data_IF_254519616133
#
_entry.id   IF_254519616133
#
_cell.length_a   1.000
_cell.length_b   1.000
_cell.length_c   1.000
_cell.angle_alpha   90.00
_cell.angle_beta   90.00
_cell.angle_gamma   90.00
#
_symmetry.space_group_name_H-M   'P 1'
#
loop_
_entity.id
_entity.type
_entity.pdbx_description
1 polymer ?
#
# COMPACT_ATOMS: atom_id res chain seq x y z
N UNK A 1 -12.56 -17.43 10.33
CA UNK A 1 -12.40 -16.12 11.07
C UNK A 1 -12.11 -15.01 10.08
N UNK A 2 -13.03 -13.78 9.60
CA UNK A 2 -11.98 -12.85 9.11
C UNK A 2 -10.65 -12.12 9.69
N UNK A 3 -9.61 -11.71 9.48
CA UNK A 3 -8.49 -11.85 10.03
C UNK A 3 -9.01 -9.82 10.70
N UNK A 4 -9.15 -9.61 12.21
CA UNK A 4 -9.60 -8.94 12.56
C UNK A 4 -8.07 -8.36 13.13
N UNK A 5 -7.85 -7.04 12.45
CA UNK A 5 -6.50 -6.14 12.17
C UNK A 5 -6.13 -5.33 13.52
N UNK A 6 -7.55 -4.47 14.63
CA UNK A 6 -7.71 -4.39 15.31
C UNK A 6 -6.96 -4.95 16.75
N UNK A 7 -7.91 -6.10 16.68
CA UNK A 7 -7.22 -7.41 17.60
C UNK A 7 -5.56 -7.55 17.74
N UNK A 8 -5.03 -7.68 16.14
CA UNK A 8 -3.92 -8.10 16.79
C UNK A 8 -2.64 -6.95 16.80
N UNK A 9 -3.20 -6.25 16.15
CA UNK A 9 -2.33 -4.33 16.62
C UNK A 9 -2.18 -4.14 18.32
N UNK A 10 -3.20 -4.89 18.47
CA UNK A 10 -3.56 -4.58 20.05
C UNK A 10 -2.61 -5.67 21.23
N UNK A 11 -2.53 -6.28 20.41
CA UNK A 11 -1.72 -7.57 20.49
C UNK A 11 -0.02 -7.61 20.38
N UNK A 12 0.26 -6.93 19.57
CA UNK A 12 1.48 -7.27 18.92
C UNK A 12 2.42 -5.47 19.70
N UNK A 13 3.71 -5.80 19.85
CA UNK A 13 4.48 -5.02 20.95
C UNK A 13 5.09 -3.87 19.76
N UNK A 14 5.69 -2.70 20.34
CA UNK A 14 6.00 -1.74 19.50
C UNK A 14 7.49 -2.05 18.99
N UNK A 15 8.23 -0.96 18.13
CA UNK A 15 7.66 -0.22 17.05
C UNK A 15 6.44 -1.45 15.93
N UNK A 16 5.23 -0.67 16.05
CA UNK A 16 4.06 -1.30 14.93
C UNK A 16 3.80 -1.26 13.79
N UNK A 17 4.11 -1.60 12.30
CA UNK A 17 3.74 -1.13 11.15
C UNK A 17 2.36 -1.26 10.85
N UNK A 18 1.50 -0.40 11.00
CA UNK A 18 -0.02 -0.89 10.14
C UNK A 18 -0.12 -0.98 8.64
N UNK A 19 -0.82 -1.34 8.07
CA UNK A 19 -1.30 -1.61 6.71
C UNK A 19 -2.73 -0.60 6.70
N UNK A 20 -2.70 -0.08 6.12
CA UNK A 20 -4.91 0.43 5.85
C UNK A 20 -4.30 0.98 4.23
N UNK A 21 -5.93 0.87 3.86
CA UNK A 21 -5.86 1.54 2.45
C UNK A 21 -7.23 2.68 2.71
N UNK A 22 -7.24 3.08 3.84
CA UNK A 22 -8.33 4.17 4.27
C UNK A 22 -7.97 5.46 3.42
N UNK A 23 -8.57 6.28 3.39
CA UNK A 23 -8.23 7.87 2.81
C UNK A 23 -7.92 8.66 3.77
N UNK A 24 -7.76 9.54 3.50
CA UNK A 24 -6.33 10.49 4.41
C UNK A 24 -8.15 10.80 5.45
N UNK A 25 -9.03 11.20 5.56
CA UNK A 25 -10.33 11.35 6.26
C UNK A 25 -10.88 10.43 7.27
N UNK A 26 -10.63 9.15 6.70
CA UNK A 26 -10.92 8.42 7.08
C UNK A 26 -10.22 7.40 8.19
N UNK A 27 -8.28 8.08 8.36
CA UNK A 27 -7.83 7.18 8.87
C UNK A 27 -8.25 7.67 10.53
N UNK A 28 -7.90 6.36 11.11
CA UNK A 28 -8.32 7.01 12.87
C UNK A 28 -7.39 7.96 13.38
N UNK A 29 -8.42 8.97 14.00
CA UNK A 29 -7.78 10.31 14.71
C UNK A 29 -6.42 10.17 15.20
N UNK A 30 -6.59 9.19 16.41
CA UNK A 30 -5.15 8.89 17.11
C UNK A 30 -3.96 8.87 16.06
N UNK A 31 -3.76 8.57 15.30
CA UNK A 31 -2.20 8.21 13.97
C UNK A 31 -2.18 9.63 13.84
N UNK A 32 -2.86 10.46 13.73
CA UNK A 32 -2.57 11.99 13.53
C UNK A 32 -2.84 12.63 14.97
N UNK A 33 -3.08 12.32 15.99
CA UNK A 33 -3.17 12.88 17.32
C UNK A 33 -1.71 12.32 17.93
N UNK A 34 -1.14 11.61 17.97
CA UNK A 34 0.31 10.86 18.24
C UNK A 34 1.03 11.11 17.19
N UNK A 35 0.81 11.66 16.29
CA UNK A 35 1.86 12.54 15.55
C UNK A 35 2.66 11.41 14.74
N UNK A 36 1.93 10.04 13.96
CA UNK A 36 3.05 9.02 13.58
C UNK A 36 4.03 9.28 12.37
N UNK A 37 4.43 8.70 12.14
CA UNK A 37 4.97 8.80 10.54
C UNK A 37 3.97 7.80 9.87
N UNK A 38 3.84 8.03 8.59
CA UNK A 38 3.46 7.34 7.82
C UNK A 38 3.46 7.34 5.60
N UNK A 39 3.81 6.72 5.50
CA UNK A 39 3.98 5.91 3.95
C UNK A 39 3.19 6.21 2.90
N UNK A 40 2.91 7.01 2.20
CA UNK A 40 1.85 6.78 1.07
C UNK A 40 2.33 6.74 -0.23
N UNK A 41 1.96 5.09 -0.72
CA UNK A 41 2.04 4.94 -2.06
C UNK A 41 1.30 5.24 -3.03
N UNK A 42 1.33 6.07 -4.16
CA UNK A 42 0.76 6.25 -4.95
C UNK A 42 0.67 5.41 -6.03
N UNK A 43 0.11 5.05 -7.47
CA UNK A 43 0.26 4.30 -8.17
C UNK A 43 -0.72 4.99 -9.50
N UNK A 44 -0.13 4.71 -10.75
CA UNK A 44 -1.06 5.87 -11.49
C UNK A 44 -2.37 5.03 -11.83
N UNK A 45 -3.75 5.61 -12.43
CA UNK A 45 -4.97 4.78 -12.03
C UNK A 45 -4.96 3.91 -12.94
N UNK A 46 -4.38 3.79 -13.97
CA UNK A 46 -4.36 3.22 -15.05
C UNK A 46 -4.91 1.35 -14.86
N UNK A 47 -2.58 1.45 -14.50
CA UNK A 47 -2.19 0.18 -14.34
C UNK A 47 -3.12 -0.55 -12.64
N UNK A 48 -3.62 0.23 -11.66
CA UNK A 48 -4.41 0.22 -10.55
C UNK A 48 -5.62 -0.65 -11.18
N UNK A 49 -6.53 0.01 -11.67
CA UNK A 49 -7.94 -0.73 -12.75
C UNK A 49 -7.33 -2.09 -13.17
N UNK A 50 -6.48 -1.97 -13.90
CA UNK A 50 -6.23 -3.45 -14.43
C UNK A 50 -5.49 -4.51 -13.32
N UNK A 51 -5.27 -4.26 -12.25
CA UNK A 51 -4.51 -4.68 -11.10
C UNK A 51 -5.85 -5.55 -10.12
N UNK A 52 -6.74 -4.03 -10.18
CA UNK A 52 -7.73 -4.51 -9.08
C UNK A 52 -8.59 -5.22 -9.70
N UNK A 53 -8.99 -5.24 -10.87
CA UNK A 53 -9.90 -6.49 -11.45
C UNK A 53 -9.93 -7.54 -11.80
N UNK A 54 -8.23 -7.71 -11.80
CA UNK A 54 -7.87 -9.46 -11.69
C UNK A 54 -7.83 -9.49 -9.73
N UNK A 55 -7.66 -8.69 -9.24
CA UNK A 55 -8.16 -8.49 -7.70
C UNK A 55 -9.25 -9.17 -7.70
N UNK A 56 -10.34 -8.51 -7.68
CA UNK A 56 -11.87 -8.64 -7.52
C UNK A 56 -11.93 -10.44 -8.65
N UNK A 57 -11.72 -11.09 -9.39
CA UNK A 57 -11.82 -12.29 -9.79
C UNK A 57 -11.00 -13.24 -8.86
N UNK A 58 -9.64 -12.45 -8.27
CA UNK A 58 -9.13 -13.81 -7.30
C UNK A 58 -9.30 -13.72 -5.98
N UNK A 59 -9.96 -13.06 -5.52
CA UNK A 59 -10.08 -12.90 -4.00
C UNK A 59 -11.86 -13.39 -3.89
N UNK A 60 -12.07 -14.62 -3.44
CA UNK A 60 -13.58 -14.65 -3.08
C UNK A 60 -14.53 -13.85 -2.49
N UNK A 61 -14.13 -12.68 -1.44
CA UNK A 61 -15.13 -11.52 -0.75
C UNK A 61 -15.43 -10.50 -1.75
N UNK A 62 -15.05 -10.27 -2.92
CA UNK A 62 -15.45 -9.36 -3.95
C UNK A 62 -16.69 -9.97 -4.69
N UNK A 63 -17.23 -9.19 -5.01
CA UNK A 63 -18.54 -9.85 -6.15
C UNK A 63 -17.63 -10.42 -7.22
N UNK A 64 -18.43 -10.57 -8.59
CA UNK A 64 -17.51 -10.70 -9.95
C UNK A 64 -18.04 -9.36 -10.82
N UNK A 65 -16.64 -8.86 -11.01
CA UNK A 65 -16.31 -7.85 -11.77
C UNK A 65 -16.95 -7.46 -13.04
N UNK A 66 -17.73 -8.69 -13.19
CA UNK A 66 -17.85 -8.33 -14.98
C UNK A 66 -16.73 -8.41 -15.90
N UNK A 67 -17.20 -7.67 -17.06
CA UNK A 67 -16.25 -7.19 -18.27
C UNK A 67 -14.88 -6.59 -17.66
N UNK A 68 -13.72 -6.14 -18.22
CA UNK A 68 -12.78 -4.89 -17.90
C UNK A 68 -13.85 -3.29 -18.46
N UNK A 69 -14.05 -3.59 -19.19
CA UNK A 69 -14.80 -2.54 -19.33
C UNK A 69 -16.10 -1.75 -18.24
N UNK A 70 -16.70 -2.74 -18.01
CA UNK A 70 -17.69 -2.52 -16.49
C UNK A 70 -16.93 -2.38 -15.67
N UNK A 71 -15.75 -3.09 -15.09
CA UNK A 71 -15.28 -2.92 -14.07
C UNK A 71 -14.45 -1.21 -13.97
N UNK A 72 -14.37 -1.16 -15.14
CA UNK A 72 -13.26 0.34 -15.54
C UNK A 72 -14.72 1.82 -15.28
N UNK A 73 -15.70 1.04 -15.95
CA UNK A 73 -16.68 2.15 -15.31
C UNK A 73 -16.97 2.63 -13.81
N UNK A 74 -17.40 0.91 -13.48
CA UNK A 74 -17.50 1.18 -11.72
C UNK A 74 -16.13 1.61 -10.97
N UNK A 75 -15.27 2.12 -11.33
CA UNK A 75 -13.72 2.08 -10.91
C UNK A 75 -13.65 3.64 -11.33
N UNK A 76 -14.01 4.54 -12.60
CA UNK A 76 -14.17 5.73 -12.78
C UNK A 76 -14.80 6.56 -11.69
N UNK A 77 -16.32 6.24 -11.66
CA UNK A 77 -17.00 6.08 -10.70
C UNK A 77 -16.78 6.29 -9.20
N UNK A 78 -16.03 5.65 -8.81
CA UNK A 78 -15.31 5.09 -7.51
C UNK A 78 -16.67 4.03 -6.72
N UNK A 79 -17.38 3.48 -7.16
CA UNK A 79 -18.39 2.20 -7.04
C UNK A 79 -17.36 0.89 -6.99
N UNK A 80 -16.38 1.16 -6.26
CA UNK A 80 -15.27 -0.16 -5.58
C UNK A 80 -14.91 0.13 -4.31
N UNK A 81 -14.86 -1.35 -3.75
CA UNK A 81 -14.02 -0.66 -2.09
C UNK A 81 -13.08 0.37 -2.22
N UNK A 82 -12.50 1.19 -0.72
CA UNK A 82 -12.41 2.57 -0.59
C UNK A 82 -12.74 3.49 -1.94
N UNK A 83 -13.64 3.49 -2.44
CA UNK A 83 -14.04 4.69 -3.58
C UNK A 83 -13.12 4.96 -4.66
N UNK A 84 -13.32 6.17 -4.63
CA UNK A 84 -12.48 7.02 -6.00
C UNK A 84 -11.13 7.18 -5.84
N UNK A 85 -10.50 6.64 -6.51
CA UNK A 85 -9.13 6.74 -6.62
C UNK A 85 -8.21 7.75 -6.49
N UNK A 86 -9.28 8.77 -7.41
CA UNK A 86 -9.05 10.48 -7.91
C UNK A 86 -9.05 10.96 -6.78
N UNK A 87 -9.96 10.67 -5.49
CA UNK A 87 -10.53 11.28 -4.30
C UNK A 87 -9.28 10.65 -3.13
N UNK A 88 -9.15 9.24 -3.26
CA UNK A 88 -7.77 9.29 -2.30
C UNK A 88 -6.51 9.70 -2.81
N UNK A 89 -6.29 9.66 -3.66
CA UNK A 89 -5.03 10.25 -3.82
C UNK A 89 -4.87 11.47 -3.69
N UNK A 90 -5.82 12.22 -4.02
CA UNK A 90 -5.76 14.07 -3.98
C UNK A 90 -5.90 13.81 -2.00
N UNK A 91 -6.34 13.49 -1.38
CA UNK A 91 -6.42 13.58 0.17
C UNK A 91 -5.27 13.22 0.54
N UNK A 92 -4.45 12.28 0.40
CA UNK A 92 -3.11 12.09 0.77
C UNK A 92 -2.23 13.00 0.17
N UNK A 93 -2.01 13.70 -1.44
CA UNK A 93 -1.05 14.38 -1.61
C UNK A 93 -1.23 16.01 -0.77
N UNK A 94 -2.54 16.41 -0.78
CA UNK A 94 -2.64 17.27 -0.03
C UNK A 94 -1.68 17.09 1.34
N UNK A 95 -1.68 16.04 2.21
CA UNK A 95 -0.95 16.03 3.30
C UNK A 95 0.59 15.51 3.33
N UNK A 96 1.09 16.05 1.88
CA UNK A 96 2.66 15.41 1.54
C UNK A 96 3.57 16.47 2.23
N UNK A 97 3.13 17.44 2.14
CA UNK A 97 3.94 18.31 3.11
C UNK A 97 4.10 18.47 4.36
N UNK A 98 3.53 17.68 5.26
CA UNK A 98 3.88 17.38 6.48
C UNK A 98 4.92 16.31 6.51
N UNK A 99 6.21 16.72 7.66
CA UNK A 99 7.13 15.90 7.70
C UNK A 99 6.61 14.07 7.72
N UNK A 100 6.00 14.09 8.79
CA UNK A 100 5.29 13.04 9.25
C UNK A 100 4.70 11.77 7.65
N UNK A 101 4.56 12.53 6.66
CA UNK A 101 4.10 11.77 5.75
C UNK A 101 5.09 11.91 4.44
N UNK A 102 5.75 10.72 4.08
CA UNK A 102 6.15 10.33 2.89
C UNK A 102 5.40 9.42 1.94
N UNK A 103 5.52 10.48 0.94
CA UNK A 103 4.46 10.76 -0.53
C UNK A 103 5.95 9.49 -1.61
N UNK A 104 5.21 8.48 -1.94
CA UNK A 104 5.77 8.00 -3.13
C UNK A 104 4.71 7.35 -3.89
N UNK A 105 5.93 7.15 -5.05
CA UNK A 105 5.30 6.60 -6.47
C UNK A 105 5.59 5.52 -6.78
N UNK A 106 4.71 4.39 -7.00
CA UNK A 106 5.41 3.10 -7.35
C UNK A 106 6.11 3.14 -9.04
N UNK A 107 6.03 4.04 -9.68
CA UNK A 107 6.67 4.32 -11.16
C UNK A 107 8.06 4.44 -10.77
N UNK A 108 7.82 6.06 -9.27
CA UNK A 108 9.63 6.05 -9.17
C UNK A 108 10.45 4.63 -8.69
N UNK A 109 9.67 3.68 -7.88
CA UNK A 109 10.26 2.26 -7.31
C UNK A 109 10.52 1.41 -8.25
N UNK A 110 9.84 1.88 -9.61
CA UNK A 110 10.08 0.74 -10.58
C UNK A 110 11.19 1.31 -11.59
N UNK A 111 11.32 2.75 -11.36
CA UNK A 111 12.19 3.33 -12.44
C UNK A 111 14.08 3.36 -11.83
N UNK A 112 13.86 3.73 -10.39
CA UNK A 112 15.17 3.38 -9.43
C UNK A 112 14.64 3.41 -7.94
N UNK A 113 14.49 1.81 -7.72
CA UNK A 113 14.35 0.95 -6.25
C UNK A 113 15.71 1.82 -5.16
N UNK A 114 16.68 1.86 -5.52
CA UNK A 114 18.11 2.00 -4.55
C UNK A 114 17.08 3.39 -3.71
N UNK A 115 17.06 4.14 -4.87
CA UNK A 115 16.66 6.04 -4.85
C UNK A 115 15.44 5.97 -3.35
N UNK A 116 14.59 5.14 -3.77
CA UNK A 116 13.14 4.61 -3.14
C UNK A 116 13.88 4.06 -2.13
N UNK A 117 14.47 3.01 -1.95
CA UNK A 117 14.70 2.46 -0.95
C UNK A 117 15.37 3.42 0.49
N UNK A 118 16.57 3.88 -0.04
CA UNK A 118 17.49 4.73 0.55
C UNK A 118 16.50 6.55 1.49
N UNK A 119 15.15 7.09 0.35
CA UNK A 119 14.65 7.52 0.77
C UNK A 119 13.39 7.22 1.80
N UNK A 120 13.19 5.74 2.28
CA UNK A 120 12.28 5.01 3.02
C UNK A 120 13.09 5.04 4.46
N UNK A 121 14.46 4.53 4.14
CA UNK A 121 15.60 4.37 5.74
C UNK A 121 15.53 5.46 6.13
N UNK A 122 15.66 6.72 5.43
CA UNK A 122 15.93 7.57 6.08
C UNK A 122 14.86 8.58 6.47
N UNK A 123 13.51 8.44 5.96
CA UNK A 123 12.67 8.87 6.50
C UNK A 123 12.30 8.62 7.99
N UNK A 124 12.47 6.58 7.82
CA UNK A 124 12.31 6.37 9.15
C UNK A 124 13.48 6.38 10.01
N UNK A 125 14.11 7.53 9.82
CA UNK A 125 15.40 7.80 10.55
C UNK A 125 16.47 6.51 11.22
N UNK A 126 16.80 5.89 10.08
CA UNK A 126 18.19 5.14 10.08
C UNK A 126 18.86 5.37 8.95
N UNK A 127 20.59 5.06 8.72
CA UNK A 127 21.34 5.10 8.14
C UNK A 127 21.27 3.97 7.28
N UNK A 128 21.27 4.45 5.60
CA UNK A 128 21.54 3.40 4.46
C UNK A 128 22.55 3.13 4.04
N UNK A 129 23.14 2.33 4.73
CA UNK A 129 24.56 1.15 4.33
C UNK A 129 24.50 1.10 2.89
N UNK A 130 25.26 0.52 2.08
CA UNK A 130 25.17 0.05 0.71
C UNK A 130 24.65 -1.55 0.86
N UNK A 131 25.16 -2.14 1.83
CA UNK A 131 25.12 -3.76 2.05
C UNK A 131 23.43 -3.75 2.61
N UNK A 132 22.81 -2.98 3.48
CA UNK A 132 21.87 -2.76 3.81
C UNK A 132 20.51 -2.65 2.32
N UNK A 133 20.72 -1.54 1.67
CA UNK A 133 20.63 -1.08 0.59
C UNK A 133 20.42 -2.52 -0.22
N UNK A 134 20.94 -3.00 -0.57
CA UNK A 134 21.61 -4.47 -1.28
C UNK A 134 20.73 -5.26 -1.08
N UNK A 135 20.66 -5.50 0.28
CA UNK A 135 19.93 -6.43 0.77
C UNK A 135 18.37 -6.42 0.54
N UNK A 136 18.02 -4.92 0.74
CA UNK A 136 16.30 -4.84 0.40
C UNK A 136 16.23 -5.05 -0.72
N UNK A 137 16.75 -4.14 -1.61
CA UNK A 137 16.90 -4.78 -3.34
C UNK A 137 16.30 -5.58 -3.70
N UNK A 138 17.23 -6.48 -3.10
CA UNK A 138 17.32 -8.13 -3.72
C UNK A 138 16.13 -8.68 -2.88
N UNK A 139 15.91 -8.39 -1.62
CA UNK A 139 14.53 -9.36 -1.13
C UNK A 139 13.47 -8.90 -1.29
N UNK A 140 13.59 -7.29 -2.14
CA UNK A 140 12.01 -7.17 -2.61
C UNK A 140 11.92 -6.76 -3.54
N UNK A 141 12.32 -7.30 -4.48
CA UNK A 141 12.53 -7.75 -5.84
C UNK A 141 11.18 -8.52 -6.34
N UNK A 142 10.14 -8.13 -7.49
CA UNK A 142 9.00 -9.00 -7.50
C UNK A 142 9.60 -10.58 -7.79
N UNK A 143 10.57 -11.31 -8.13
CA UNK A 143 10.57 -12.55 -8.50
C UNK A 143 10.96 -12.84 -6.83
N UNK A 144 11.50 -12.66 -6.38
CA UNK A 144 11.86 -13.16 -4.67
C UNK A 144 10.77 -12.68 -3.92
N UNK A 145 9.79 -11.87 -4.09
CA UNK A 145 8.44 -11.72 -3.33
C UNK A 145 7.34 -12.70 -3.72
N UNK A 146 7.02 -12.59 -4.99
CA UNK A 146 6.26 -14.02 -5.91
C UNK A 146 6.62 -15.55 -5.50
N UNK A 147 7.76 -15.84 -4.88
CA UNK A 147 8.29 -16.96 -4.73
C UNK A 147 8.43 -17.23 -3.16
N UNK A 148 8.19 -16.16 -2.24
CA UNK A 148 8.34 -16.09 -1.05
C UNK A 148 6.70 -16.17 -0.64
N UNK A 149 6.52 -17.60 0.01
CA UNK A 149 5.52 -17.82 0.78
C UNK A 149 4.96 -17.01 2.01
N UNK A 150 5.78 -15.85 2.09
CA UNK A 150 5.73 -15.15 3.52
C UNK A 150 5.08 -14.16 3.04
N UNK A 151 4.99 -13.61 1.43
CA UNK A 151 4.55 -12.14 1.03
C UNK A 151 3.90 -12.59 -0.25
N UNK A 152 3.64 -13.74 -0.50
CA UNK A 152 2.53 -14.30 -2.43
C UNK A 152 1.06 -14.11 -1.37
N UNK A 153 0.91 -14.47 -0.59
CA UNK A 153 -0.69 -14.94 0.24
C UNK A 153 -0.91 -16.09 -0.06
N UNK A 154 -0.35 -17.27 -0.63
CA UNK A 154 -0.76 -18.68 -0.80
C UNK A 154 -0.86 -19.04 0.49
N UNK A 155 -0.72 -18.62 1.29
CA UNK A 155 -1.08 -19.36 2.75
C UNK A 155 -2.53 -19.22 3.49
N UNK A 156 -3.20 -17.75 2.74
CA UNK A 156 -4.34 -17.26 2.91
C UNK A 156 -5.58 -18.91 2.85
N UNK A 157 -6.12 -19.03 3.13
CA UNK A 157 -7.94 -20.05 2.53
C UNK A 157 -8.65 -18.99 2.01
N UNK A 158 -8.71 -19.99 0.69
CA UNK A 158 -9.63 -19.70 -0.69
C UNK A 158 -10.94 -19.01 0.31
#
# INVERSE_FOLDING_TARGET
EIMNGVKQLKQMASPRIVKTHLPADLLPASFWEKNCKMIYLCRNAKDVAVSYYYFFRMVSAHPDPGSFQEFVEKFMEGQVPYGSWYKHANSWWEKRNNPQVLFLFYEDMKEDIRKEVIKVIQFLGRQPSEELVDKIVQHTSFQEMKNNPSTNYTTLPD
#
